data_IF_861880746356
#
_entry.id   IF_861880746356
#
_cell.length_a   1.000
_cell.length_b   1.000
_cell.length_c   1.000
_cell.angle_alpha   90.00
_cell.angle_beta   90.00
_cell.angle_gamma   90.00
#
_symmetry.space_group_name_H-M   'P 1'
#
loop_
_entity.id
_entity.type
_entity.pdbx_description
1 polymer ?
#
# COMPACT_ATOMS: atom_id res chain seq x y z
N UNK A 1 5.88 7.22 2.81
CA UNK A 1 5.80 5.95 2.54
C UNK A 1 7.49 5.74 1.75
N UNK A 2 8.36 4.91 2.00
CA UNK A 2 9.29 4.45 1.98
C UNK A 2 9.73 4.32 0.20
N UNK A 3 10.30 5.54 -0.12
CA UNK A 3 10.67 6.34 -1.11
C UNK A 3 11.90 5.06 -1.81
N UNK A 4 12.56 4.42 -0.57
CA UNK A 4 13.94 3.79 -1.15
C UNK A 4 13.56 1.91 -1.40
N UNK A 5 12.58 1.80 -1.24
CA UNK A 5 12.28 0.36 -0.64
C UNK A 5 13.08 -0.19 0.14
N UNK A 6 13.70 0.57 1.38
CA UNK A 6 14.53 0.24 2.75
C UNK A 6 14.14 -0.29 4.22
N UNK A 7 12.79 -0.59 3.82
CA UNK A 7 11.80 -1.03 5.17
C UNK A 7 11.23 0.35 5.78
N UNK A 8 11.97 1.43 5.39
CA UNK A 8 11.57 2.48 6.67
C UNK A 8 10.69 3.71 5.83
N UNK A 9 9.69 4.10 6.85
CA UNK A 9 8.91 5.33 6.52
C UNK A 9 9.38 6.31 7.54
N UNK A 10 9.44 8.20 6.85
CA UNK A 10 9.88 9.31 7.44
C UNK A 10 8.92 9.24 8.53
N UNK A 11 9.44 9.62 9.72
CA UNK A 11 8.34 9.95 10.76
C UNK A 11 6.96 10.62 11.10
N UNK A 12 7.82 11.91 9.86
CA UNK A 12 7.16 13.32 10.01
C UNK A 12 5.67 12.89 8.45
N UNK A 13 6.29 11.88 7.87
CA UNK A 13 5.35 11.33 6.73
C UNK A 13 4.28 10.61 7.92
N UNK A 14 4.83 9.68 8.28
CA UNK A 14 3.42 8.59 9.06
C UNK A 14 2.87 9.47 9.78
N UNK A 15 3.16 10.33 10.81
CA UNK A 15 2.69 11.61 11.34
C UNK A 15 1.74 12.00 10.93
N UNK A 16 2.09 13.10 9.46
CA UNK A 16 0.76 13.23 8.45
C UNK A 16 -0.32 11.95 7.95
N UNK A 17 0.42 10.83 8.20
CA UNK A 17 -0.65 9.83 7.87
C UNK A 17 -1.74 9.56 9.08
N UNK A 18 -1.01 9.74 10.41
CA UNK A 18 -2.09 9.31 11.37
C UNK A 18 -2.87 10.29 11.66
N UNK A 19 -2.60 11.45 11.55
CA UNK A 19 -3.69 12.73 12.00
C UNK A 19 -4.62 13.11 11.04
N UNK A 20 -4.38 12.48 9.68
CA UNK A 20 -5.57 12.24 9.48
C UNK A 20 -6.46 11.41 9.00
N UNK A 21 -6.16 10.13 9.74
CA UNK A 21 -6.52 8.86 10.15
C UNK A 21 -7.62 9.21 11.53
N UNK A 22 -7.59 10.27 12.22
CA UNK A 22 -8.12 10.32 13.71
C UNK A 22 -8.23 11.72 13.72
N UNK A 23 -9.35 11.84 14.09
CA UNK A 23 -9.51 13.85 14.69
C UNK A 23 -8.41 13.76 15.98
N UNK A 24 -7.41 13.77 15.34
CA UNK A 24 -6.17 14.00 16.71
C UNK A 24 -5.83 15.62 17.14
N UNK A 25 -5.90 15.87 18.20
CA UNK A 25 -6.23 17.46 18.78
C UNK A 25 -5.13 17.51 19.19
N UNK A 26 -3.88 16.68 18.38
CA UNK A 26 -2.42 16.80 19.07
C UNK A 26 -1.96 17.78 17.85
N UNK A 27 -1.39 18.49 18.54
CA UNK A 27 -1.97 20.24 17.57
C UNK A 27 -0.07 20.20 16.59
N UNK A 28 0.55 19.12 17.83
CA UNK A 28 2.10 19.37 17.17
C UNK A 28 3.34 18.21 17.27
N UNK A 29 4.21 18.37 16.21
CA UNK A 29 5.49 17.10 16.43
C UNK A 29 5.85 17.10 17.71
N UNK A 30 6.50 17.97 18.18
CA UNK A 30 7.26 18.43 19.33
C UNK A 30 5.96 17.28 20.92
N UNK A 31 4.90 18.14 20.67
CA UNK A 31 4.15 16.99 21.60
C UNK A 31 3.97 15.88 21.47
N UNK A 32 3.67 15.16 19.97
CA UNK A 32 3.84 13.84 19.80
C UNK A 32 5.23 13.19 20.61
N UNK A 33 6.31 13.90 20.22
CA UNK A 33 7.57 13.09 20.14
C UNK A 33 7.96 13.23 22.22
N UNK A 34 7.39 14.21 23.27
CA UNK A 34 7.20 14.59 24.74
C UNK A 34 6.26 13.48 24.83
N UNK A 35 5.37 12.99 24.49
CA UNK A 35 4.23 11.27 24.60
C UNK A 35 4.83 10.26 24.43
N UNK A 36 5.62 10.27 23.55
CA UNK A 36 6.39 9.23 22.64
C UNK A 36 7.63 8.58 23.90
N UNK A 37 8.74 10.08 24.44
CA UNK A 37 9.18 10.04 25.60
C UNK A 37 9.19 9.59 26.34
N UNK A 38 7.73 9.72 26.92
CA UNK A 38 7.11 9.50 28.67
C UNK A 38 6.57 8.36 28.49
N UNK A 39 6.04 7.24 27.66
CA UNK A 39 5.63 6.00 27.79
C UNK A 39 6.97 4.61 27.87
N UNK A 40 7.00 4.38 28.74
CA UNK A 40 8.59 3.53 29.45
C UNK A 40 8.46 2.01 28.51
N UNK A 41 7.31 1.86 27.68
CA UNK A 41 7.73 0.89 26.58
C UNK A 41 8.17 1.44 25.24
N UNK A 42 8.34 2.61 24.88
CA UNK A 42 8.58 2.85 24.20
C UNK A 42 10.26 3.01 24.48
N UNK A 43 10.89 3.68 25.65
CA UNK A 43 12.33 3.58 25.89
C UNK A 43 13.80 2.59 25.40
N UNK A 44 12.84 1.39 25.50
CA UNK A 44 13.21 -0.07 25.25
C UNK A 44 13.86 -0.01 23.84
N UNK A 45 12.30 0.24 23.31
CA UNK A 45 12.44 -0.21 21.90
C UNK A 45 13.18 1.31 20.71
N UNK A 46 13.78 2.16 21.76
CA UNK A 46 14.37 3.32 20.96
C UNK A 46 15.60 3.79 21.59
N UNK A 47 16.00 2.71 22.41
CA UNK A 47 17.46 2.78 22.75
C UNK A 47 18.90 2.82 21.77
N UNK A 48 18.35 1.84 20.70
CA UNK A 48 19.29 1.52 19.73
C UNK A 48 19.20 2.65 18.94
N UNK A 49 19.12 4.17 19.59
CA UNK A 49 19.67 5.52 18.88
C UNK A 49 18.53 6.40 18.59
N UNK A 50 18.00 6.53 19.62
CA UNK A 50 17.64 8.80 19.75
C UNK A 50 18.17 9.50 20.80
N UNK A 51 19.36 9.41 20.34
CA UNK A 51 20.29 10.41 19.97
C UNK A 51 19.38 11.91 20.41
N UNK A 52 19.55 12.88 21.65
CA UNK A 52 18.58 13.68 22.11
C UNK A 52 18.72 14.96 21.03
N UNK A 53 18.91 15.19 19.87
CA UNK A 53 19.32 16.06 19.12
C UNK A 53 19.23 15.85 17.52
N UNK A 54 18.40 15.49 17.14
CA UNK A 54 18.43 15.35 15.85
C UNK A 54 17.00 16.21 15.23
N UNK A 55 16.75 16.31 14.12
CA UNK A 55 15.97 17.29 14.03
C UNK A 55 14.62 16.05 13.53
N UNK A 56 13.35 16.47 13.83
CA UNK A 56 12.10 15.70 13.78
C UNK A 56 12.34 15.27 11.89
N UNK A 57 12.39 16.07 11.21
CA UNK A 57 12.57 15.98 9.61
C UNK A 57 13.28 14.52 9.45
N UNK A 58 14.30 14.37 10.22
CA UNK A 58 15.31 13.11 9.88
C UNK A 58 14.99 11.77 10.13
N UNK A 59 14.15 11.87 11.11
CA UNK A 59 13.87 10.61 11.64
C UNK A 59 13.32 9.31 10.81
N UNK A 60 13.58 8.29 10.96
CA UNK A 60 13.27 7.61 9.89
C UNK A 60 12.40 6.51 11.18
N UNK A 61 11.17 5.44 10.79
CA UNK A 61 10.51 4.84 11.79
C UNK A 61 10.15 3.07 11.04
N UNK A 62 10.16 2.23 11.33
CA UNK A 62 9.82 0.84 10.62
C UNK A 62 8.37 0.47 10.42
N UNK A 63 8.15 -0.10 10.12
CA UNK A 63 6.50 -0.78 10.14
C UNK A 63 6.24 -1.44 11.47
N UNK A 64 7.05 -2.03 12.15
CA UNK A 64 6.61 -2.50 13.85
C UNK A 64 6.81 -1.05 14.08
N UNK A 65 7.74 -0.33 14.69
CA UNK A 65 7.52 1.13 14.99
C UNK A 65 6.44 1.87 14.71
N UNK A 66 6.06 2.24 13.39
CA UNK A 66 4.66 2.54 12.83
C UNK A 66 3.37 2.33 13.35
N UNK A 67 3.59 0.61 14.19
CA UNK A 67 2.14 -0.01 14.21
C UNK A 67 2.21 0.25 16.21
N UNK A 68 3.11 0.84 16.26
CA UNK A 68 3.52 0.67 18.18
C UNK A 68 2.70 1.84 17.67
N UNK A 69 3.29 3.16 17.21
CA UNK A 69 2.67 4.48 17.31
C UNK A 69 1.44 4.75 16.72
N UNK A 70 0.48 4.01 16.07
CA UNK A 70 -0.74 4.12 15.97
C UNK A 70 -1.77 3.49 16.42
N UNK A 71 -1.35 2.18 17.32
CA UNK A 71 -1.98 1.88 18.21
C UNK A 71 -2.10 2.72 19.72
N UNK A 72 -1.08 3.25 20.07
CA UNK A 72 -0.93 4.65 21.28
C UNK A 72 -1.81 5.51 21.00
N UNK A 73 -1.84 6.10 19.96
CA UNK A 73 -2.38 7.12 19.43
C UNK A 73 -3.97 6.51 19.28
N UNK A 74 -4.12 5.59 19.42
CA UNK A 74 -5.63 5.39 19.37
C UNK A 74 -6.64 4.88 20.88
N UNK A 75 -5.13 4.38 21.34
CA UNK A 75 -5.46 3.97 23.07
C UNK A 75 -5.74 5.03 23.91
N UNK A 76 -5.40 6.70 23.66
CA UNK A 76 -5.70 7.43 24.53
C UNK A 76 -7.15 7.84 24.27
N UNK A 77 -7.80 8.25 23.19
CA UNK A 77 -8.84 8.12 22.67
C UNK A 77 -9.93 7.30 23.40
N UNK A 78 -9.75 6.24 23.97
CA UNK A 78 -10.50 5.47 24.72
C UNK A 78 -10.79 5.70 26.56
N UNK A 79 -9.19 6.37 26.97
CA UNK A 79 -9.27 6.72 28.25
C UNK A 79 -9.81 7.99 28.62
N UNK A 80 -11.04 8.21 27.91
CA UNK A 80 -11.86 9.06 28.88
C UNK A 80 -13.43 7.98 29.06
N UNK A 81 -13.37 6.86 28.90
CA UNK A 81 -13.86 5.81 29.34
C UNK A 81 -13.07 4.53 29.80
N UNK A 82 -12.98 4.64 31.30
CA UNK A 82 -12.61 3.38 32.34
C UNK A 82 -11.45 2.43 31.67
N UNK A 83 -10.39 2.56 32.18
CA UNK A 83 -9.02 1.65 32.34
C UNK A 83 -9.68 0.07 32.04
N UNK A 84 -8.69 -0.65 31.39
CA UNK A 84 -8.56 -2.04 31.97
C UNK A 84 -7.18 -2.66 31.49
N UNK A 85 -5.92 -2.80 32.20
CA UNK A 85 -4.77 -3.32 32.03
C UNK A 85 -5.35 -5.16 31.51
N UNK A 86 -4.50 -5.69 30.40
CA UNK A 86 -3.23 -6.76 30.57
C UNK A 86 -3.43 -7.23 29.11
N UNK A 87 -1.62 -7.23 29.21
CA UNK A 87 -1.22 -8.80 28.47
C UNK A 87 -1.19 -9.07 26.75
N UNK A 88 -0.10 -8.94 26.51
CA UNK A 88 0.27 -9.68 25.03
C UNK A 88 1.09 -11.10 25.51
N UNK A 89 0.95 -12.12 25.09
CA UNK A 89 0.93 -12.60 23.80
C UNK A 89 0.24 -13.96 23.27
N UNK A 90 0.20 -14.01 22.38
CA UNK A 90 0.01 -15.86 21.59
C UNK A 90 -1.31 -16.02 20.32
N UNK A 91 -1.92 -15.15 20.05
CA UNK A 91 -2.91 -15.70 19.56
C UNK A 91 -3.61 -14.79 17.92
N UNK A 92 -2.35 -14.73 17.22
CA UNK A 92 -2.39 -14.03 15.51
C UNK A 92 -2.80 -15.67 14.80
N UNK A 93 -2.54 -16.46 15.41
CA UNK A 93 -3.18 -18.12 14.64
C UNK A 93 -4.66 -18.61 14.97
N UNK A 94 -5.66 -17.82 15.80
CA UNK A 94 -7.09 -17.75 15.55
C UNK A 94 -7.85 -17.05 15.11
N UNK A 95 -7.11 -15.55 14.26
CA UNK A 95 -7.83 -14.92 13.89
C UNK A 95 -8.68 -15.24 12.48
N UNK A 96 -7.63 -16.00 11.60
CA UNK A 96 -7.91 -16.88 10.84
C UNK A 96 -9.10 -17.41 10.21
N UNK A 97 -10.48 -17.67 10.97
CA UNK A 97 -11.28 -18.78 10.88
C UNK A 97 -12.53 -17.97 10.98
N UNK A 98 -13.04 -16.85 11.52
CA UNK A 98 -14.65 -16.81 11.91
C UNK A 98 -14.25 -15.34 11.70
N UNK A 99 -13.52 -14.50 11.40
CA UNK A 99 -12.90 -12.96 11.72
C UNK A 99 -13.89 -12.62 10.48
N UNK A 100 -14.30 -12.89 9.58
CA UNK A 100 -14.40 -12.24 7.93
C UNK A 100 -15.60 -11.18 7.88
N UNK A 101 -16.17 -10.74 8.96
CA UNK A 101 -16.96 -9.97 9.46
C UNK A 101 -16.49 -8.49 9.78
N UNK A 102 -15.49 -8.75 10.55
CA UNK A 102 -14.84 -8.12 12.04
C UNK A 102 -13.83 -7.12 11.57
N UNK A 103 -12.63 -7.80 10.56
CA UNK A 103 -11.50 -7.14 10.19
C UNK A 103 -11.95 -6.34 8.79
N UNK A 104 -13.32 -6.82 8.13
CA UNK A 104 -13.89 -6.09 7.16
C UNK A 104 -14.23 -4.62 7.82
N UNK A 105 -14.64 -4.28 9.33
CA UNK A 105 -14.85 -2.92 9.52
C UNK A 105 -13.32 -2.05 10.75
N UNK A 106 -12.83 -3.19 10.91
CA UNK A 106 -11.76 -2.22 12.14
C UNK A 106 -9.96 -2.14 10.93
N UNK A 107 -10.40 -2.91 10.14
CA UNK A 107 -9.22 -2.06 9.44
C UNK A 107 -9.36 -1.10 7.99
N UNK A 108 -10.85 -1.75 7.54
CA UNK A 108 -11.45 -1.17 6.27
C UNK A 108 -11.82 0.29 6.61
N UNK A 109 -12.40 0.79 7.52
CA UNK A 109 -12.87 1.98 7.89
C UNK A 109 -12.03 2.94 8.17
N UNK A 110 -11.00 3.14 9.01
CA UNK A 110 -9.97 3.97 9.09
C UNK A 110 -8.89 4.01 7.46
N UNK A 111 -8.76 3.00 6.91
CA UNK A 111 -8.34 3.21 5.68
C UNK A 111 -9.19 4.05 4.53
N UNK A 112 -10.22 3.64 4.36
CA UNK A 112 -11.61 3.91 3.32
C UNK A 112 -11.70 6.16 3.93
N UNK A 113 -11.54 6.10 4.88
CA UNK A 113 -11.79 6.85 5.71
C UNK A 113 -10.52 8.50 5.42
N UNK A 114 -9.81 7.35 5.31
CA UNK A 114 -8.25 8.08 4.92
C UNK A 114 -8.22 8.28 3.18
N UNK A 115 -8.62 7.25 2.68
CA UNK A 115 -9.41 7.73 0.85
C UNK A 115 -10.64 8.19 0.89
N UNK A 116 -11.49 8.68 1.69
CA UNK A 116 -12.64 9.50 1.41
C UNK A 116 -12.37 10.76 1.92
N UNK A 117 -11.03 11.52 2.36
CA UNK A 117 -10.36 12.62 2.93
C UNK A 117 -9.85 13.07 1.69
N UNK A 118 -9.56 12.20 0.61
CA UNK A 118 -8.56 12.33 -0.53
C UNK A 118 -9.12 12.66 -1.57
N UNK A 119 -11.11 12.10 -1.47
CA UNK A 119 -12.00 12.71 -2.73
C UNK A 119 -12.19 14.43 -2.48
N UNK A 120 -12.05 15.32 -1.49
CA UNK A 120 -11.53 16.52 -1.54
C UNK A 120 -11.30 17.80 -2.00
N UNK A 121 -10.08 17.12 -2.41
CA UNK A 121 -9.48 17.74 -3.01
C UNK A 121 -8.69 17.64 -4.41
N UNK A 122 -9.43 16.68 -5.21
CA UNK A 122 -8.53 16.72 -6.69
C UNK A 122 -9.76 16.59 -7.25
N UNK A 123 -9.03 17.65 -8.82
CA UNK A 123 -9.96 17.67 -9.90
C UNK A 123 -10.70 16.75 -10.56
N UNK A 124 -12.07 16.54 -10.84
CA UNK A 124 -12.70 15.63 -11.58
C UNK A 124 -12.24 15.37 -12.72
N UNK A 125 -11.80 13.80 -12.73
CA UNK A 125 -10.37 13.21 -14.28
C UNK A 125 -11.53 12.75 -15.12
N UNK A 126 -11.35 12.95 -16.24
CA UNK A 126 -12.36 12.37 -17.56
C UNK A 126 -12.15 10.82 -17.80
N UNK A 127 -13.33 10.17 -17.83
CA UNK A 127 -13.16 9.37 -17.69
C UNK A 127 -12.78 8.29 -18.90
N UNK A 128 -11.88 7.12 -18.77
CA UNK A 128 -11.21 6.55 -20.17
C UNK A 128 -11.00 4.89 -19.39
N UNK A 129 -10.50 4.49 -20.69
CA UNK A 129 -11.15 3.20 -21.02
C UNK A 129 -10.28 2.16 -20.36
N UNK A 130 -8.90 2.74 -19.82
CA UNK A 130 -7.54 1.43 -19.30
C UNK A 130 -6.81 2.57 -17.91
N UNK A 131 -6.86 1.73 -16.69
CA UNK A 131 -6.04 2.41 -16.23
C UNK A 131 -4.78 1.59 -16.06
N UNK A 132 -3.39 1.85 -16.33
CA UNK A 132 -2.25 0.62 -16.35
C UNK A 132 -1.33 1.78 -15.37
N UNK A 133 -1.51 0.73 -14.10
CA UNK A 133 -0.43 0.68 -12.77
C UNK A 133 0.64 -0.34 -13.70
N UNK A 134 1.87 0.09 -13.31
CA UNK A 134 3.70 -0.23 -13.85
C UNK A 134 4.67 0.29 -12.82
N UNK A 135 5.47 -0.02 -12.41
CA UNK A 135 6.52 0.59 -11.39
C UNK A 135 7.46 0.13 -11.83
N UNK A 136 9.00 1.06 -11.69
CA UNK A 136 10.20 0.69 -12.18
C UNK A 136 10.43 0.75 -13.97
N UNK A 137 11.05 -0.75 -13.64
CA UNK A 137 11.46 -1.18 -15.52
C UNK A 137 10.54 -0.84 -16.31
N UNK A 138 9.55 -1.03 -15.80
CA UNK A 138 8.11 -1.40 -16.72
C UNK A 138 7.48 -0.27 -17.36
N UNK A 139 7.84 1.05 -16.84
CA UNK A 139 7.71 2.10 -17.47
C UNK A 139 7.87 2.17 -18.67
N UNK A 140 9.08 2.01 -19.08
CA UNK A 140 9.77 1.82 -20.28
C UNK A 140 8.65 0.84 -21.76
N UNK A 141 8.56 -0.25 -20.82
CA UNK A 141 7.45 -1.21 -21.53
C UNK A 141 5.94 -0.79 -21.63
N UNK A 142 5.39 0.42 -21.35
CA UNK A 142 4.47 0.62 -21.18
C UNK A 142 4.09 1.69 -22.25
N UNK A 143 5.31 2.62 -22.19
CA UNK A 143 5.31 3.87 -23.26
C UNK A 143 5.86 3.53 -24.71
N UNK A 144 6.65 2.46 -25.07
CA UNK A 144 7.45 2.23 -26.07
C UNK A 144 6.49 0.67 -26.88
N UNK A 145 5.63 0.16 -26.00
CA UNK A 145 5.00 -0.78 -26.48
C UNK A 145 3.54 -1.11 -26.14
N UNK A 146 3.19 -0.52 -24.78
CA UNK A 146 1.40 -1.07 -24.34
C UNK A 146 0.99 0.40 -24.58
N UNK A 147 0.94 1.52 -24.42
CA UNK A 147 -0.01 2.47 -25.02
C UNK A 147 0.39 2.50 -26.51
N UNK A 148 1.07 2.35 -27.31
CA UNK A 148 1.41 2.79 -28.95
C UNK A 148 0.01 1.54 -29.71
N UNK A 149 -0.12 0.53 -28.70
CA UNK A 149 -0.63 -0.83 -29.06
C UNK A 149 -2.09 -0.70 -28.64
N UNK A 150 -2.42 0.21 -27.59
CA UNK A 150 -3.94 0.55 -26.79
C UNK A 150 -4.39 1.62 -28.06
N UNK A 151 -3.94 2.74 -28.44
CA UNK A 151 -4.25 3.65 -29.09
C UNK A 151 -4.39 3.46 -30.80
N UNK A 152 -4.04 2.65 -31.08
CA UNK A 152 -3.74 2.03 -32.27
C UNK A 152 -5.26 1.45 -32.65
N UNK A 153 -5.49 1.24 -31.26
CA UNK A 153 -7.29 0.26 -31.24
C UNK A 153 -8.12 1.56 -30.79
N UNK A 154 -7.95 2.47 -30.55
CA UNK A 154 -9.03 4.09 -30.05
C UNK A 154 -9.20 3.58 -29.00
N UNK A 155 -8.56 3.37 -27.82
CA UNK A 155 -8.35 2.89 -26.81
C UNK A 155 -8.31 4.04 -25.87
N UNK A 156 -8.75 4.21 -25.10
CA UNK A 156 -8.41 5.71 -24.10
C UNK A 156 -7.43 5.42 -22.69
N UNK A 157 -6.53 5.56 -22.20
CA UNK A 157 -6.42 4.90 -21.03
C UNK A 157 -5.48 6.25 -20.02
N UNK A 158 -5.42 6.05 -18.54
CA UNK A 158 -4.64 6.32 -17.94
C UNK A 158 -3.37 5.80 -17.97
N UNK A 159 -2.08 6.03 -17.38
CA UNK A 159 -0.78 5.64 -17.01
C UNK A 159 -0.36 6.21 -15.60
N UNK A 160 0.02 4.62 -14.81
CA UNK A 160 0.84 5.67 -13.93
C UNK A 160 1.52 6.42 -14.02
N UNK A 161 1.85 7.58 -13.42
CA UNK A 161 2.84 8.87 -13.19
C UNK A 161 4.13 8.71 -13.10
N UNK A 162 4.46 7.30 -12.19
CA UNK A 162 5.58 7.53 -11.07
C UNK A 162 5.85 5.90 -11.34
N UNK A 163 7.56 5.95 -10.56
CA UNK A 163 7.96 5.10 -9.93
C UNK A 163 7.78 4.39 -8.77
N UNK A 164 6.89 4.80 -7.73
CA UNK A 164 6.25 4.26 -6.51
C UNK A 164 4.96 4.90 -6.31
N UNK A 165 3.82 3.94 -5.88
CA UNK A 165 2.89 4.79 -5.09
C UNK A 165 2.69 5.28 -3.48
N UNK A 166 3.02 6.89 -3.95
CA UNK A 166 3.92 7.47 -2.26
C UNK A 166 2.23 7.97 -2.37
N UNK A 167 1.93 8.63 -1.04
CA UNK A 167 1.16 9.34 0.02
C UNK A 167 0.83 9.86 -0.93
N UNK A 168 1.17 11.22 -1.13
CA UNK A 168 1.05 11.96 -1.86
C UNK A 168 0.03 12.16 -3.38
N UNK A 169 0.55 11.03 -3.93
CA UNK A 169 0.25 10.85 -5.40
C UNK A 169 -0.85 9.35 -5.77
N UNK A 170 -1.14 8.63 -4.34
CA UNK A 170 -1.89 7.55 -4.88
C UNK A 170 -3.56 8.44 -4.77
N UNK A 171 -3.71 9.05 -3.93
CA UNK A 171 -5.16 9.56 -4.38
C UNK A 171 -5.75 10.13 -5.58
N UNK A 172 -4.56 10.76 -6.30
CA UNK A 172 -4.92 10.88 -7.71
C UNK A 172 -4.79 9.84 -8.50
N UNK A 173 -3.97 8.87 -7.91
CA UNK A 173 -3.59 7.84 -8.66
C UNK A 173 -5.32 6.67 -8.73
N UNK A 174 -5.61 6.53 -7.54
CA UNK A 174 -6.87 6.14 -6.94
C UNK A 174 -8.49 6.70 -8.04
N UNK A 175 -8.25 8.00 -8.10
CA UNK A 175 -8.94 8.43 -8.70
C UNK A 175 -9.09 8.40 -10.37
N UNK A 176 -8.28 8.55 -10.58
CA UNK A 176 -7.76 7.68 -12.03
C UNK A 176 -7.99 6.54 -12.39
N UNK A 177 -7.79 5.32 -11.34
CA UNK A 177 -8.31 3.93 -11.42
C UNK A 177 -9.88 3.91 -11.20
N UNK A 178 -10.17 4.80 -10.56
CA UNK A 178 -12.18 5.19 -10.46
C UNK A 178 -12.49 5.71 -11.43
N UNK A 179 -11.92 6.47 -12.48
CA UNK A 179 -12.37 6.76 -13.36
C UNK A 179 -11.95 6.04 -14.93
N UNK A 180 -11.40 4.75 -14.83
CA UNK A 180 -11.13 3.97 -15.58
C UNK A 180 -12.27 2.81 -15.78
N UNK A 181 -12.94 2.30 -16.68
CA UNK A 181 -13.31 1.14 -17.30
C UNK A 181 -13.00 -0.42 -16.37
N UNK A 182 -12.11 -0.40 -16.81
CA UNK A 182 -10.75 -1.58 -16.20
C UNK A 182 -9.60 -1.25 -15.88
N UNK A 183 -9.09 -1.69 -14.52
CA UNK A 183 -7.89 -1.36 -13.82
C UNK A 183 -6.55 -2.70 -14.55
N UNK A 184 -5.63 -2.62 -14.79
CA UNK A 184 -4.52 -3.27 -14.70
C UNK A 184 -2.92 -3.13 -14.27
N UNK A 185 -2.82 -3.44 -13.09
CA UNK A 185 -1.79 -3.50 -12.38
C UNK A 185 -0.94 -4.95 -12.71
N UNK A 186 0.17 -4.48 -12.53
CA UNK A 186 1.59 -5.19 -12.73
C UNK A 186 2.53 -5.49 -11.77
N UNK A 187 2.15 -6.33 -10.47
CA UNK A 187 3.49 -6.86 -9.41
C UNK A 187 4.33 -7.54 -10.58
N UNK A 188 5.61 -6.61 -10.69
CA UNK A 188 7.23 -7.12 -11.36
C UNK A 188 7.70 -7.93 -10.69
N UNK A 189 8.56 -8.56 -11.30
CA UNK A 189 10.06 -9.22 -10.72
C UNK A 189 11.10 -8.46 -10.02
N UNK A 190 11.12 -7.20 -10.46
CA UNK A 190 12.15 -6.70 -10.15
C UNK A 190 12.30 -5.57 -8.83
N UNK A 191 11.20 -5.81 -8.17
CA UNK A 191 11.07 -4.90 -7.29
C UNK A 191 10.16 -5.44 -6.33
N UNK A 192 10.20 -5.60 -4.52
CA UNK A 192 9.87 -5.85 -3.57
C UNK A 192 8.16 -6.39 -4.15
N UNK A 193 7.40 -4.75 -4.35
CA UNK A 193 6.32 -4.88 -5.05
C UNK A 193 5.43 -4.76 -3.89
N UNK A 194 5.73 -4.48 -2.71
CA UNK A 194 4.82 -4.65 -1.37
C UNK A 194 3.24 -3.83 -1.52
N UNK A 195 3.79 -1.95 -1.78
CA UNK A 195 2.77 -1.29 -2.25
C UNK A 195 1.66 -1.71 -3.32
N UNK A 196 2.18 -2.29 -4.20
CA UNK A 196 1.48 -2.36 -5.14
C UNK A 196 0.52 -3.38 -4.99
N UNK A 197 1.06 -4.35 -4.46
CA UNK A 197 0.35 -5.68 -4.07
C UNK A 197 -0.26 -5.49 -2.56
N UNK A 198 -0.53 -4.63 -1.91
CA UNK A 198 -1.17 -4.13 -0.86
C UNK A 198 -2.64 -3.32 -1.76
N UNK A 199 -2.29 -2.56 -2.72
CA UNK A 199 -3.47 -1.85 -3.36
C UNK A 199 -4.04 -2.66 -4.21
N UNK A 200 -3.31 -3.77 -4.96
CA UNK A 200 -4.55 -4.75 -5.40
C UNK A 200 -4.94 -5.39 -4.57
N UNK A 201 -4.38 -6.09 -3.05
CA UNK A 201 -5.39 -6.47 -2.56
C UNK A 201 -6.85 -5.39 -2.41
N UNK A 202 -6.34 -4.20 -1.66
CA UNK A 202 -7.81 -3.41 -1.47
C UNK A 202 -8.45 -3.45 -2.50
N UNK A 203 -7.90 -3.29 -3.78
CA UNK A 203 -8.81 -2.98 -5.36
C UNK A 203 -9.87 -4.33 -5.28
N UNK A 204 -9.21 -5.68 -5.63
CA UNK A 204 -10.02 -6.64 -5.02
C UNK A 204 -10.91 -6.61 -4.21
N UNK A 205 -10.74 -6.29 -2.77
CA UNK A 205 -11.63 -6.03 -1.74
C UNK A 205 -12.94 -4.91 -1.86
N UNK A 206 -12.64 -3.77 -2.92
CA UNK A 206 -13.64 -3.16 -3.27
C UNK A 206 -14.39 -3.78 -4.92
N UNK A 207 -14.28 -5.08 -5.30
CA UNK A 207 -15.04 -5.48 -6.05
C UNK A 207 -14.26 -4.44 -7.60
N UNK A 208 -13.20 -3.80 -7.55
CA UNK A 208 -13.07 -2.98 -8.82
C UNK A 208 -12.81 -4.03 -9.61
N UNK A 209 -13.02 -3.54 -10.73
CA UNK A 209 -12.85 -4.06 -12.45
C UNK A 209 -11.46 -4.37 -12.45
N UNK A 210 -11.02 -5.55 -11.89
CA UNK A 210 -9.39 -5.34 -11.90
C UNK A 210 -9.21 -6.75 -13.25
N UNK A 211 -7.59 -6.49 -13.74
CA UNK A 211 -6.80 -7.24 -14.15
C UNK A 211 -5.45 -7.57 -13.44
N UNK A 212 -4.88 -8.42 -13.00
CA UNK A 212 -3.59 -8.71 -12.75
C UNK A 212 -2.62 -9.32 -13.20
N UNK A 213 -1.33 -9.04 -13.26
CA UNK A 213 -0.23 -9.48 -13.60
C UNK A 213 1.01 -9.29 -12.36
N UNK A 214 1.40 -11.00 -12.00
CA UNK A 214 1.85 -11.28 -11.10
C UNK A 214 2.74 -11.96 -11.63
N UNK A 215 4.25 -10.97 -11.39
CA UNK A 215 5.85 -11.66 -11.42
C UNK A 215 6.30 -12.10 -10.61
N UNK A 216 6.74 -13.07 -10.58
CA UNK A 216 7.57 -13.86 -9.04
C UNK A 216 9.16 -13.55 -8.89
N UNK A 217 9.39 -13.25 -8.12
CA UNK A 217 10.90 -12.89 -8.09
C UNK A 217 11.44 -13.74 -8.07
N UNK A 218 13.13 -13.37 -9.26
CA UNK A 218 13.93 -14.66 -9.44
C UNK A 218 15.08 -14.76 -8.39
N UNK A 219 15.39 -16.30 -8.75
CA UNK A 219 16.58 -16.46 -7.72
C UNK A 219 17.46 -14.86 -7.77
N UNK A 220 18.74 -15.05 -6.52
CA UNK A 220 19.68 -13.97 -6.77
C UNK A 220 19.49 -12.92 -7.31
N UNK A 221 18.14 -12.38 -7.16
CA UNK A 221 17.92 -11.15 -7.44
C UNK A 221 18.28 -9.50 -6.25
N UNK A 222 18.67 -8.90 -7.52
CA UNK A 222 18.92 -7.32 -7.00
C UNK A 222 18.05 -6.71 -7.05
N UNK A 223 17.21 -6.04 -5.82
CA UNK A 223 16.34 -4.95 -5.85
C UNK A 223 17.00 -3.74 -5.18
N UNK A 224 16.97 -2.81 -5.86
CA UNK A 224 17.05 -1.31 -5.52
C UNK A 224 18.76 -1.42 -4.95
N UNK A 225 19.20 -1.88 -5.52
CA UNK A 225 21.21 -2.62 -5.35
C UNK A 225 21.76 -3.05 -4.18
N UNK A 226 20.18 -3.83 -3.53
CA UNK A 226 20.39 -4.74 -2.48
C UNK A 226 20.28 -6.43 -3.14
N UNK A 227 21.01 -7.16 -3.22
CA UNK A 227 21.10 -8.39 -3.13
C UNK A 227 19.93 -9.11 -2.49
N UNK A 228 18.99 -10.21 -2.44
CA UNK A 228 17.85 -10.63 -1.46
C UNK A 228 18.17 -11.73 -1.23
N UNK A 229 17.95 -11.88 0.10
CA UNK A 229 18.27 -13.57 0.87
C UNK A 229 17.31 -14.39 0.48
N UNK A 230 18.07 -15.39 -0.06
CA UNK A 230 17.09 -16.56 -0.43
C UNK A 230 15.28 -16.99 0.05
N UNK A 231 15.66 -16.46 1.36
CA UNK A 231 14.69 -16.32 2.56
C UNK A 231 14.19 -15.48 2.13
N UNK A 232 14.62 -14.14 1.73
CA UNK A 232 13.69 -12.74 1.28
C UNK A 232 12.59 -12.98 0.24
N UNK A 233 13.39 -13.50 -0.72
CA UNK A 233 12.50 -14.01 -1.95
C UNK A 233 11.94 -14.86 -2.12
N UNK A 234 12.09 -16.03 -0.88
CA UNK A 234 10.91 -16.92 -0.23
C UNK A 234 9.40 -16.36 -0.37
N UNK A 235 10.03 -15.16 0.87
CA UNK A 235 8.75 -14.62 2.12
C UNK A 235 7.48 -13.83 0.79
N UNK A 236 8.75 -13.01 -0.20
CA UNK A 236 8.00 -12.28 -1.26
C UNK A 236 7.08 -12.95 -1.83
N UNK A 237 7.74 -14.14 -2.79
CA UNK A 237 7.15 -14.95 -3.76
C UNK A 237 5.37 -15.36 -3.13
N UNK A 238 5.98 -16.09 -1.57
CA UNK A 238 4.71 -16.68 -1.22
C UNK A 238 3.68 -15.24 -0.74
N UNK A 239 3.89 -14.14 -0.61
CA UNK A 239 2.98 -12.90 -0.83
C UNK A 239 1.80 -12.72 -1.72
N UNK A 240 3.14 -12.58 -2.78
CA UNK A 240 2.31 -13.04 -4.39
C UNK A 240 1.65 -13.96 -5.06
N UNK A 241 1.85 -15.40 -4.12
CA UNK A 241 1.12 -16.79 -4.41
C UNK A 241 -0.28 -16.10 -4.07
N UNK A 242 -0.21 -15.75 -2.13
CA UNK A 242 -1.18 -15.44 -1.35
C UNK A 242 -2.25 -14.22 -2.45
N UNK A 243 -1.79 -12.85 -2.83
CA UNK A 243 -2.35 -12.51 -3.69
C UNK A 243 -3.36 -13.15 -4.88
N UNK A 244 -2.48 -13.98 -6.09
CA UNK A 244 -3.28 -14.09 -6.95
C UNK A 244 -4.13 -15.40 -6.20
N UNK A 245 -3.81 -16.02 -5.25
CA UNK A 245 -4.65 -17.00 -4.94
C UNK A 245 -6.16 -16.14 -4.40
N UNK A 246 -6.42 -14.99 -3.58
CA UNK A 246 -7.46 -14.49 -3.03
C UNK A 246 -7.52 -13.67 -4.62
N UNK A 247 -7.38 -12.98 -5.66
CA UNK A 247 -7.45 -12.98 -6.65
C UNK A 247 -8.64 -13.76 -7.46
N UNK A 248 -8.08 -14.32 -7.25
CA UNK A 248 -8.85 -15.79 -8.40
C UNK A 248 -9.85 -16.54 -7.28
N UNK A 249 -10.06 -16.47 -6.55
CA UNK A 249 -11.16 -16.53 -5.50
C UNK A 249 -12.48 -15.69 -6.03
N UNK A 250 -11.94 -14.44 -5.93
CA UNK A 250 -12.84 -13.16 -6.00
C UNK A 250 -13.13 -12.92 -7.84
N UNK A 251 -12.86 -13.90 -8.42
CA UNK A 251 -13.14 -14.04 -10.02
C UNK A 251 -12.14 -12.86 -10.91
N UNK A 252 -10.97 -12.09 -9.82
CA UNK A 252 -10.53 -11.36 -10.64
C UNK A 252 -9.38 -12.30 -11.73
N UNK A 253 -9.01 -12.00 -13.02
CA UNK A 253 -8.17 -12.49 -13.44
C UNK A 253 -6.65 -12.44 -13.34
N UNK A 254 -6.05 -13.34 -13.41
CA UNK A 254 -3.96 -13.09 -12.51
C UNK A 254 -3.40 -14.06 -13.94
N UNK A 255 -2.65 -12.65 -14.42
CA UNK A 255 -1.32 -13.01 -15.45
C UNK A 255 0.13 -13.41 -14.56
N UNK A 256 0.66 -14.23 -15.62
CA UNK A 256 2.00 -14.39 -15.35
C UNK A 256 3.46 -13.31 -16.24
N UNK A 257 2.84 -13.18 -17.60
CA UNK A 257 3.42 -12.73 -18.47
C UNK A 257 2.09 -10.91 -18.89
N UNK A 258 2.66 -10.26 -18.71
CA UNK A 258 2.69 -8.59 -19.03
C UNK A 258 1.96 -8.80 -19.80
N UNK A 259 2.33 -9.45 -21.23
CA UNK A 259 1.57 -9.21 -22.98
C UNK A 259 0.06 -10.02 -22.97
N UNK A 260 0.34 -10.77 -22.19
CA UNK A 260 -1.22 -11.90 -21.93
C UNK A 260 -1.78 -10.77 -21.26
N UNK A 261 -1.69 -10.13 -20.45
CA UNK A 261 -2.70 -9.56 -19.06
C UNK A 261 -3.14 -8.58 -19.65
N UNK A 262 -2.60 -7.69 -20.61
CA UNK A 262 -2.67 -6.59 -21.53
C UNK A 262 -3.70 -6.64 -22.82
N UNK A 263 -3.50 -8.21 -22.88
CA UNK A 263 -4.11 -8.50 -24.38
C UNK A 263 -5.91 -9.07 -23.76
N UNK A 264 -5.79 -9.70 -22.88
CA UNK A 264 -6.99 -9.77 -22.11
C UNK A 264 -7.59 -8.59 -21.46
N UNK A 265 -6.70 -7.70 -21.09
CA UNK A 265 -7.66 -6.40 -20.44
C UNK A 265 -8.10 -5.67 -21.73
N UNK A 266 -7.51 -5.96 -22.62
CA UNK A 266 -7.81 -5.02 -24.13
C UNK A 266 -9.47 -5.60 -24.22
N UNK A 267 -9.03 -6.90 -24.42
CA UNK A 267 -10.36 -7.73 -24.82
C UNK A 267 -11.47 -7.58 -23.95
N UNK A 268 -11.53 -7.39 -22.54
CA UNK A 268 -12.55 -7.21 -21.47
C UNK A 268 -13.08 -5.61 -21.72
N UNK A 269 -12.18 -4.66 -21.98
CA UNK A 269 -12.88 -3.27 -22.35
C UNK A 269 -13.77 -3.13 -23.76
N UNK A 270 -13.08 -3.99 -24.67
CA UNK A 270 -14.07 -3.72 -25.86
C UNK A 270 -15.17 -4.69 -25.99
N UNK A 271 -15.78 -5.43 -24.40
CA UNK A 271 -17.11 -5.99 -24.39
C UNK A 271 -17.55 -5.26 -22.88
N UNK A 272 -17.12 -4.79 -22.45
CA UNK A 272 -18.04 -4.05 -21.53
C UNK A 272 -19.21 -2.85 -21.87
#
# INVERSE_FOLDING_TARGET
>A
MDMSDSGSINLEEAWIALQSSVKCNVSSMPELLSIVNKSETYRSLIDDGFLTKRDPTELRINFEQFCALATESSWRMKSNGVSCESEIPSVWSILCRKATKFLRRAIVQPFNRFLDWTNFFVPESEKRDLYIGVIGKDQFWLETTAIPSIESIGLSLYRSSLNEYNVRVLPQELQRMKNSRLILLIVPQHSRGITIMALAAHLIGLRAKLVLCVQMLPEDCVVSGEKLTEQAIKDYNRGRMYLSDYASREGVPVFQNIVDALQHAIQLVQHL
#
